data_IF_153719713894
#
_entry.id   IF_153719713894
#
_cell.length_a   1.000
_cell.length_b   1.000
_cell.length_c   1.000
_cell.angle_alpha   90.00
_cell.angle_beta   90.00
_cell.angle_gamma   90.00
#
_symmetry.space_group_name_H-M   'P 1'
#
loop_
_entity.id
_entity.type
_entity.pdbx_description
1 polymer ?
#
# COMPACT_ATOMS: atom_id res chain seq x y z
N UNK A 1 4.62 2.62 21.38
CA UNK A 1 4.97 2.45 20.12
C UNK A 1 3.66 2.70 18.78
N UNK A 2 3.75 3.92 17.81
CA UNK A 2 2.97 4.64 17.63
C UNK A 2 2.58 3.53 16.03
N UNK A 3 1.36 3.39 15.00
CA UNK A 3 1.56 2.39 13.98
C UNK A 3 2.70 2.48 13.54
N UNK A 4 3.21 3.54 12.55
CA UNK A 4 4.33 4.08 11.67
C UNK A 4 5.21 3.20 12.34
N UNK A 5 5.46 2.82 13.80
CA UNK A 5 6.64 1.94 14.16
C UNK A 5 6.44 0.88 13.87
N UNK A 6 5.39 0.02 14.12
CA UNK A 6 5.39 -1.14 13.46
C UNK A 6 5.67 -1.43 11.70
N UNK A 7 5.02 -0.59 11.24
CA UNK A 7 5.59 -0.52 9.87
C UNK A 7 6.96 -0.64 9.31
N UNK A 8 7.90 0.35 9.91
CA UNK A 8 9.21 0.67 10.03
C UNK A 8 9.85 -0.57 10.19
N UNK A 9 9.84 -1.24 11.66
CA UNK A 9 10.30 -2.66 11.82
C UNK A 9 9.87 -3.74 11.11
N UNK A 10 8.80 -3.71 10.61
CA UNK A 10 8.04 -4.68 9.66
C UNK A 10 8.77 -4.38 8.10
N UNK A 11 9.45 -3.14 7.72
CA UNK A 11 10.19 -3.09 6.57
C UNK A 11 11.65 -3.35 6.61
N UNK A 12 12.51 -3.09 7.96
CA UNK A 12 13.48 -3.74 8.41
C UNK A 12 13.85 -4.99 8.24
N UNK A 13 13.46 -5.82 8.63
CA UNK A 13 12.96 -7.29 8.64
C UNK A 13 13.15 -8.07 7.62
N UNK A 14 12.29 -7.03 6.61
CA UNK A 14 11.50 -7.09 5.14
C UNK A 14 13.73 -7.33 4.34
N UNK A 15 13.83 -5.97 4.63
CA UNK A 15 14.76 -5.55 4.19
C UNK A 15 16.30 -6.48 4.26
N UNK A 16 16.07 -6.63 5.49
CA UNK A 16 17.65 -7.94 5.82
C UNK A 16 17.60 -8.88 5.38
N UNK A 17 16.04 -9.54 4.80
CA UNK A 17 15.63 -10.54 4.32
C UNK A 17 16.05 -10.88 2.56
N UNK A 18 16.48 -9.40 1.98
CA UNK A 18 16.80 -9.62 0.74
C UNK A 18 17.59 -10.42 0.37
N UNK A 19 17.81 -11.15 -0.97
CA UNK A 19 18.91 -11.83 -1.18
C UNK A 19 20.44 -10.96 -1.63
N UNK A 20 20.31 -9.83 -1.68
CA UNK A 20 21.26 -8.90 -1.85
C UNK A 20 22.08 -8.40 -0.48
N UNK A 21 21.44 -8.37 0.88
CA UNK A 21 21.24 -8.43 2.36
C UNK A 21 21.50 -9.99 2.73
N UNK A 22 22.04 -10.68 2.21
CA UNK A 22 22.41 -12.81 2.71
C UNK A 22 20.81 -13.25 3.29
N UNK A 23 19.70 -12.82 2.81
CA UNK A 23 18.33 -13.78 3.33
C UNK A 23 18.83 -15.38 2.17
N UNK A 24 18.89 -16.30 3.75
CA UNK A 24 18.29 -17.56 3.05
C UNK A 24 17.16 -18.04 2.69
N UNK A 25 16.56 -18.38 1.28
CA UNK A 25 15.32 -19.15 0.80
C UNK A 25 14.66 -20.10 1.42
N UNK A 26 15.68 -20.39 2.09
CA UNK A 26 15.29 -22.06 2.81
C UNK A 26 14.71 -21.62 4.00
N UNK A 27 15.00 -20.75 4.69
CA UNK A 27 14.90 -20.24 6.35
C UNK A 27 13.58 -18.95 6.48
N UNK A 28 13.39 -18.07 5.37
CA UNK A 28 12.79 -17.37 5.10
C UNK A 28 11.65 -16.97 4.19
N UNK A 29 10.05 -17.07 4.42
CA UNK A 29 9.38 -16.58 3.34
C UNK A 29 9.37 -15.17 2.37
N UNK A 30 9.52 -14.38 3.31
CA UNK A 30 10.25 -12.98 2.56
C UNK A 30 11.51 -13.49 1.28
N UNK A 31 11.98 -14.12 1.81
CA UNK A 31 13.10 -14.65 1.12
C UNK A 31 12.61 -15.40 -0.19
N UNK A 32 12.15 -16.24 0.02
CA UNK A 32 11.49 -17.21 -1.15
C UNK A 32 10.83 -16.11 -1.60
N UNK A 33 9.79 -15.53 -1.14
CA UNK A 33 9.11 -14.02 -2.31
C UNK A 33 10.21 -13.76 -3.31
N UNK A 34 11.05 -12.98 -2.38
CA UNK A 34 11.70 -12.03 -3.37
C UNK A 34 13.04 -12.82 -4.23
N UNK A 35 12.98 -14.06 -3.72
CA UNK A 35 13.91 -14.99 -4.87
C UNK A 35 13.13 -15.27 -6.66
N UNK A 36 11.87 -15.81 -6.32
CA UNK A 36 11.35 -16.03 -7.33
C UNK A 36 10.92 -14.95 -8.03
N UNK A 37 10.77 -13.69 -7.42
CA UNK A 37 11.35 -12.52 -8.18
C UNK A 37 10.14 -12.11 -8.27
N UNK A 38 9.25 -10.90 -9.38
CA UNK A 38 8.31 -9.85 -8.90
C UNK A 38 7.05 -10.50 -8.84
N UNK A 39 6.68 -11.73 -9.89
CA UNK A 39 5.53 -12.32 -10.10
C UNK A 39 5.13 -13.27 -9.16
N UNK A 40 5.71 -13.65 -8.44
CA UNK A 40 5.58 -14.29 -6.88
C UNK A 40 4.80 -12.89 -5.84
N UNK A 41 5.30 -12.27 -5.47
CA UNK A 41 4.57 -11.60 -4.69
C UNK A 41 3.50 -10.27 -5.49
N UNK A 42 3.73 -9.89 -6.45
CA UNK A 42 2.75 -9.16 -7.34
C UNK A 42 1.42 -10.05 -7.70
N UNK A 43 1.37 -11.32 -7.88
CA UNK A 43 0.39 -12.07 -7.79
C UNK A 43 -0.62 -12.46 -6.43
N UNK A 44 -0.04 -11.99 -5.96
CA UNK A 44 -0.61 -12.22 -4.20
C UNK A 44 -1.09 -10.69 -4.08
N UNK A 45 -0.74 -9.80 -4.37
CA UNK A 45 -1.13 -8.20 -4.05
C UNK A 45 -2.66 -8.81 -4.37
N UNK A 46 -2.99 -9.31 -5.48
CA UNK A 46 -4.01 -9.34 -6.98
C UNK A 46 -4.82 -10.13 -6.33
N UNK A 47 -4.29 -11.49 -5.35
CA UNK A 47 -4.74 -12.50 -4.65
C UNK A 47 -5.58 -11.75 -3.20
N UNK A 48 -4.90 -10.90 -2.65
CA UNK A 48 -4.87 -10.50 -1.26
C UNK A 48 -6.23 -9.37 -1.70
N UNK A 49 -6.02 -8.46 -2.70
CA UNK A 49 -7.19 -7.35 -3.06
C UNK A 49 -8.21 -8.16 -3.49
N UNK A 50 -8.51 -9.20 -3.80
CA UNK A 50 -9.62 -10.34 -4.09
C UNK A 50 -9.86 -10.64 -3.20
N UNK A 51 -9.56 -10.63 -2.24
CA UNK A 51 -10.24 -11.68 -0.82
C UNK A 51 -10.28 -10.44 0.27
N UNK A 52 -9.60 -8.89 0.27
CA UNK A 52 -10.21 -8.07 0.97
C UNK A 52 -11.52 -8.05 0.57
N UNK A 53 -11.80 -7.61 -1.15
CA UNK A 53 -13.59 -7.57 -1.30
C UNK A 53 -14.36 -8.45 -0.54
N UNK A 54 -13.79 -9.68 -1.03
CA UNK A 54 -14.94 -10.46 -0.78
C UNK A 54 -15.12 -10.74 0.71
N UNK A 55 -14.01 -10.53 1.95
CA UNK A 55 -14.16 -10.08 3.29
C UNK A 55 -14.67 -8.98 3.82
N UNK A 56 -15.16 -8.06 2.91
CA UNK A 56 -15.66 -7.12 3.04
C UNK A 56 -17.39 -7.43 2.95
N UNK A 57 -17.55 -7.72 1.85
CA UNK A 57 -18.77 -8.27 1.58
C UNK A 57 -19.09 -9.49 2.82
N UNK A 58 -18.92 -10.61 2.85
CA UNK A 58 -19.05 -11.60 4.16
C UNK A 58 -19.20 -10.80 5.30
N UNK A 59 -18.50 -9.47 5.68
CA UNK A 59 -18.29 -8.80 7.23
C UNK A 59 -19.97 -8.48 6.67
N UNK A 60 -20.86 -7.85 5.48
CA UNK A 60 -21.98 -7.23 5.41
C UNK A 60 -23.09 -8.26 5.65
N UNK A 61 -22.73 -9.67 5.22
CA UNK A 61 -23.55 -10.65 5.67
C UNK A 61 -23.49 -11.24 6.89
N UNK A 62 -22.19 -10.84 7.84
CA UNK A 62 -22.72 -11.11 9.49
C UNK A 62 -21.07 -12.03 9.40
N UNK A 63 -20.68 -12.06 8.53
CA UNK A 63 -19.19 -13.18 9.15
C UNK A 63 -18.07 -11.93 9.61
N UNK A 64 -17.43 -12.84 10.33
CA UNK A 64 -16.02 -11.80 11.35
C UNK A 64 -15.35 -10.54 11.47
N UNK A 65 -15.38 -9.44 11.10
CA UNK A 65 -14.88 -8.77 10.95
C UNK A 65 -13.43 -8.67 10.86
N UNK A 66 -12.78 -9.77 12.32
CA UNK A 66 -11.67 -10.21 11.90
C UNK A 66 -10.48 -10.83 10.90
N UNK A 67 -11.18 -11.01 9.89
CA UNK A 67 -10.90 -11.41 8.63
C UNK A 67 -11.06 -11.01 7.88
N UNK A 68 -11.58 -9.55 7.84
CA UNK A 68 -11.20 -8.44 6.92
C UNK A 68 -9.87 -7.72 7.28
N UNK A 69 -9.98 -7.45 8.63
CA UNK A 69 -8.44 -7.13 8.78
C UNK A 69 -6.90 -7.93 8.86
N UNK A 70 -7.60 -9.43 8.83
CA UNK A 70 -6.35 -10.33 8.00
C UNK A 70 -5.98 -9.87 6.60
N UNK A 71 -6.77 -10.22 5.91
CA UNK A 71 -6.61 -9.47 4.38
C UNK A 71 -6.06 -8.47 4.10
N UNK A 72 -6.51 -7.33 4.67
CA UNK A 72 -5.90 -6.24 4.60
C UNK A 72 -4.55 -5.94 5.27
N UNK A 73 -4.32 -6.66 6.09
CA UNK A 73 -2.82 -6.57 6.61
C UNK A 73 -2.33 -7.48 5.81
N UNK A 74 -2.52 -8.81 5.22
CA UNK A 74 -1.77 -9.38 4.22
C UNK A 74 -1.02 -8.98 2.93
N UNK A 75 -2.50 -8.18 2.41
CA UNK A 75 -2.38 -6.77 1.25
C UNK A 75 -1.15 -6.06 1.44
N UNK A 76 -1.06 -5.36 2.30
CA UNK A 76 0.16 -5.06 2.87
C UNK A 76 1.52 -5.38 3.43
N UNK A 77 1.14 -6.53 3.79
CA UNK A 77 2.73 -6.86 4.05
C UNK A 77 2.83 -7.51 2.51
N UNK A 78 2.22 -8.18 1.75
CA UNK A 78 2.87 -8.44 0.25
C UNK A 78 3.13 -7.20 -0.50
N UNK A 79 2.39 -5.78 -0.27
CA UNK A 79 2.80 -4.29 -1.22
C UNK A 79 4.10 -4.20 -0.46
N UNK A 80 4.52 -4.37 1.18
CA UNK A 80 5.76 -4.15 1.60
C UNK A 80 6.78 -4.69 0.91
N UNK A 81 6.83 -6.06 0.78
CA UNK A 81 7.73 -6.94 0.15
C UNK A 81 8.15 -5.90 -1.54
N UNK A 82 7.09 -5.72 -1.97
CA UNK A 82 6.57 -5.37 -3.58
C UNK A 82 7.98 -3.68 -3.23
N UNK A 83 7.45 -2.91 -2.67
CA UNK A 83 8.29 -1.78 -2.61
C UNK A 83 9.61 -2.42 -1.94
N UNK A 84 10.20 -3.17 -1.41
CA UNK A 84 11.45 -3.17 -0.72
C UNK A 84 12.47 -3.91 -2.04
N UNK A 85 11.69 -4.71 -3.16
CA UNK A 85 11.93 -5.30 -4.17
C UNK A 85 11.91 -4.03 -5.29
N UNK A 86 11.54 -2.85 -5.08
CA UNK A 86 11.97 -2.14 -6.03
C UNK A 86 12.72 -0.52 -5.36
N UNK A 87 13.12 -1.08 -4.15
CA UNK A 87 13.95 0.08 -3.69
C UNK A 87 13.21 1.29 -2.74
N UNK A 88 11.55 1.04 -2.32
CA UNK A 88 11.09 2.24 -1.91
C UNK A 88 10.70 1.24 -0.68
N UNK A 89 10.30 2.10 0.91
CA UNK A 89 9.94 2.09 1.80
C UNK A 89 8.61 2.37 1.86
N UNK A 90 8.00 1.39 2.88
CA UNK A 90 6.57 2.30 3.50
C UNK A 90 6.81 4.06 4.05
N UNK A 91 7.87 4.60 4.13
CA UNK A 91 8.13 5.81 4.64
C UNK A 91 7.52 6.83 3.33
N UNK A 92 7.86 6.46 2.17
CA UNK A 92 7.58 6.68 0.81
C UNK A 92 5.40 6.70 0.59
N UNK A 93 4.94 5.70 0.92
CA UNK A 93 3.64 5.60 0.77
C UNK A 93 3.19 6.22 1.91
N UNK A 94 3.74 6.45 3.14
CA UNK A 94 2.97 7.69 3.93
C UNK A 94 3.31 8.86 3.94
N UNK A 95 4.49 9.15 3.15
CA UNK A 95 4.24 10.57 2.62
C UNK A 95 3.57 10.98 1.63
N UNK A 96 3.60 10.03 0.83
CA UNK A 96 2.25 10.30 -0.32
C UNK A 96 0.74 10.19 0.28
N UNK A 97 0.65 9.32 1.22
CA UNK A 97 -0.50 9.96 1.81
C UNK A 97 -0.97 10.99 2.66
N UNK A 98 0.08 11.25 3.53
CA UNK A 98 0.50 13.06 4.35
C UNK A 98 -0.37 13.67 2.99
N UNK A 99 0.55 13.85 1.79
CA UNK A 99 0.10 14.75 0.90
C UNK A 99 -1.09 14.71 0.21
N UNK A 100 -1.55 13.95 0.21
CA UNK A 100 -2.83 13.16 -0.23
C UNK A 100 -4.16 14.01 0.82
N UNK A 101 -3.37 13.68 2.35
CA UNK A 101 -4.66 14.42 3.06
C UNK A 101 -4.48 15.81 3.74
N UNK A 102 -3.35 16.41 2.78
CA UNK A 102 -3.23 17.67 2.68
C UNK A 102 -3.93 18.40 1.91
N UNK A 103 -4.13 17.87 0.89
CA UNK A 103 -4.80 17.79 -0.35
C UNK A 103 -6.21 17.53 -0.26
N UNK A 104 -7.33 17.66 0.23
CA UNK A 104 -8.39 17.04 0.54
C UNK A 104 -9.04 17.25 -1.07
N UNK A 105 -9.35 15.53 -1.87
CA UNK A 105 -9.97 16.11 -3.21
C UNK A 105 -10.80 16.27 -3.21
N UNK A 106 -11.81 17.42 -2.33
CA UNK A 106 -12.69 18.33 -2.35
C UNK A 106 -11.46 19.74 -2.43
N UNK A 107 -11.11 20.41 -1.84
CA UNK A 107 -10.08 21.25 -2.45
C UNK A 107 -9.51 21.55 -3.39
N UNK A 108 -9.17 20.29 -3.91
CA UNK A 108 -8.51 20.19 -5.46
C UNK A 108 -9.18 20.18 -6.36
N UNK A 109 -10.82 19.13 -6.14
CA UNK A 109 -11.64 20.04 -7.42
C UNK A 109 -12.19 21.05 -6.77
N UNK A 110 -12.80 21.83 -5.97
CA UNK A 110 -12.79 23.07 -5.77
C UNK A 110 -12.40 24.13 -6.34
N UNK A 111 -10.65 23.67 -5.90
CA UNK A 111 -9.67 24.80 -6.54
C UNK A 111 -9.47 24.83 -8.18
N UNK A 112 -9.42 23.74 -8.70
CA UNK A 112 -9.62 23.31 -10.54
C UNK A 112 -11.16 23.90 -10.99
N UNK A 113 -12.04 24.02 -10.48
CA UNK A 113 -13.35 24.75 -10.30
C UNK A 113 -13.08 26.01 -10.75
N UNK A 114 -12.30 26.74 -9.94
CA UNK A 114 -12.45 28.00 -9.36
C UNK A 114 -11.19 28.61 -10.54
N UNK A 115 -10.14 27.98 -11.07
CA UNK A 115 -9.27 28.51 -11.79
C UNK A 115 -10.21 28.12 -13.25
N UNK A 116 -10.85 27.31 -13.15
CA UNK A 116 -11.74 27.41 -14.39
C UNK A 116 -12.47 28.32 -14.73
N UNK A 117 -13.30 28.50 -13.61
CA UNK A 117 -13.87 29.75 -13.83
C UNK A 117 -13.28 30.83 -13.85
N UNK A 118 -12.08 31.64 -13.20
CA UNK A 118 -11.20 32.71 -13.65
C UNK A 118 -10.80 32.75 -15.12
N UNK A 119 -10.30 31.56 -15.27
CA UNK A 119 -9.96 31.37 -16.96
C UNK A 119 -11.50 31.87 -18.23
N UNK A 120 -12.55 31.63 -17.71
CA UNK A 120 -13.61 31.49 -18.80
C UNK A 120 -13.97 33.26 -18.46
N UNK A 121 -13.82 33.53 -17.04
CA UNK A 121 -13.70 34.98 -17.23
C UNK A 121 -12.82 36.61 -18.04
N UNK A 122 -11.31 35.88 -17.15
CA UNK A 122 -10.51 36.69 -18.22
C UNK A 122 -10.38 36.98 -19.88
N UNK A 123 -11.14 35.33 -20.29
CA UNK A 123 -11.37 35.03 -21.41
C UNK A 123 -12.29 35.65 -22.39
N UNK A 124 -13.11 36.84 -21.67
CA UNK A 124 -14.52 37.35 -22.52
C UNK A 124 -14.30 38.59 -22.87
N UNK A 125 -14.20 39.41 -24.05
CA UNK A 125 -13.51 40.52 -24.43
C UNK A 125 -14.35 41.40 -24.36
#
# INVERSE_FOLDING_TARGET
MSSNDSLARLAQVIESRKPANGGDPDKSYVTRLLHKGPDSFLKKIGEEATEVVMAAKDVDHGADKSKLVYEVADLWFHSMVALAHYGLTPADVLTELERREGTSGIEEKALRKATARAADEEGSP
#
